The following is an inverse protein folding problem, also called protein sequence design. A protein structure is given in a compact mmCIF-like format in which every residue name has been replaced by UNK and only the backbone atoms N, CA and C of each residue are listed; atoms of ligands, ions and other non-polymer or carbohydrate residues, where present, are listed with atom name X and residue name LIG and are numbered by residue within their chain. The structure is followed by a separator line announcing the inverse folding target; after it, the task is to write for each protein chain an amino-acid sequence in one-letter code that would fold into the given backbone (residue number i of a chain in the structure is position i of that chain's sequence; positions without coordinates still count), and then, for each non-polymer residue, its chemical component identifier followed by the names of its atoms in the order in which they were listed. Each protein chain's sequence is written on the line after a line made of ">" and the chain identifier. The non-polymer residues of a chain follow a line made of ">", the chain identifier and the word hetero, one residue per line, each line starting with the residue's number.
data_IF_038490477562
#
_entry.id   IF_038490477562
#
_cell.length_a   1.000
_cell.length_b   1.000
_cell.length_c   1.000
_cell.angle_alpha   90.00
_cell.angle_beta   90.00
_cell.angle_gamma   90.00
#
_symmetry.space_group_name_H-M   'P 1'
#
loop_
_entity.id
_entity.type
_entity.pdbx_description
1 polymer ?
#
# COMPACT_ATOMS: atom_id res chain seq x y z
N UNK A 1 -35.04 16.24 22.63
CA UNK A 1 -33.08 16.51 22.09
C UNK A 1 -33.66 15.82 20.88
N UNK A 2 -34.38 15.74 20.07
CA UNK A 2 -33.94 15.23 18.73
C UNK A 2 -32.51 14.93 17.86
N UNK A 3 -32.05 13.99 18.27
CA UNK A 3 -30.60 13.97 18.05
C UNK A 3 -30.81 13.57 16.29
N UNK A 4 -30.67 14.40 15.34
CA UNK A 4 -30.54 14.13 14.00
C UNK A 4 -30.16 12.73 13.42
N UNK A 5 -30.62 12.05 12.87
CA UNK A 5 -29.45 10.52 12.52
C UNK A 5 -28.46 11.39 11.35
N UNK A 6 -27.67 10.87 10.92
CA UNK A 6 -26.52 11.16 10.16
C UNK A 6 -26.83 10.96 9.03
N UNK A 7 -26.45 12.19 7.56
CA UNK A 7 -26.72 11.93 6.70
C UNK A 7 -25.90 10.32 5.95
N UNK A 8 -26.39 9.93 5.16
CA UNK A 8 -26.06 8.71 4.51
C UNK A 8 -24.05 8.92 3.96
N UNK A 9 -23.93 10.45 3.17
CA UNK A 9 -22.62 11.07 3.18
C UNK A 9 -21.60 10.78 4.09
N UNK A 10 -22.10 11.42 5.47
CA UNK A 10 -21.37 11.40 6.45
C UNK A 10 -21.12 9.97 7.03
N UNK A 11 -21.77 8.76 6.91
CA UNK A 11 -21.60 7.39 7.25
C UNK A 11 -21.03 6.86 6.12
N UNK A 12 -20.87 6.97 4.88
CA UNK A 12 -19.80 6.77 4.00
C UNK A 12 -18.50 7.49 4.40
N UNK A 13 -18.49 8.34 4.50
CA UNK A 13 -17.01 9.29 5.18
C UNK A 13 -16.00 8.89 6.38
N UNK A 14 -16.90 8.61 7.24
CA UNK A 14 -16.47 7.99 8.44
C UNK A 14 -16.22 6.46 8.41
N UNK A 15 -16.90 5.81 7.90
CA UNK A 15 -16.60 4.50 7.12
C UNK A 15 -15.41 4.17 6.41
N UNK A 16 -15.07 5.35 5.34
CA UNK A 16 -13.73 5.15 4.34
C UNK A 16 -12.77 5.56 5.55
N UNK A 17 -12.78 6.22 6.10
CA UNK A 17 -11.97 6.70 7.19
C UNK A 17 -11.71 5.41 8.25
N UNK A 18 -12.32 4.71 8.82
CA UNK A 18 -12.32 3.86 9.78
C UNK A 18 -11.64 2.15 9.09
N UNK A 19 -11.96 1.98 8.00
CA UNK A 19 -11.69 1.54 6.93
C UNK A 19 -10.27 1.25 6.59
N UNK A 20 -9.59 2.55 6.51
CA UNK A 20 -8.33 3.17 6.53
C UNK A 20 -7.46 2.55 7.58
N UNK A 21 -8.00 3.10 8.65
CA UNK A 21 -7.58 2.60 10.17
C UNK A 21 -7.46 1.18 10.98
N UNK A 22 -8.61 0.24 10.25
CA UNK A 22 -8.05 -0.77 10.68
C UNK A 22 -8.80 -1.26 12.18
N UNK A 23 -9.04 -0.52 13.11
CA UNK A 23 -9.50 -0.54 14.69
C UNK A 23 -10.83 -1.03 14.98
N UNK A 24 -11.91 -0.39 13.81
CA UNK A 24 -13.27 0.34 14.15
C UNK A 24 -14.24 -1.08 13.54
N UNK A 25 -14.43 -2.37 13.04
CA UNK A 25 -14.95 -2.87 12.17
C UNK A 25 -16.35 -2.34 12.38
N UNK A 26 -17.00 -2.13 13.37
CA UNK A 26 -18.36 -2.09 13.63
C UNK A 26 -18.69 -0.28 12.69
N UNK A 27 -18.04 0.37 12.58
CA UNK A 27 -18.31 1.83 12.13
C UNK A 27 -18.13 1.26 10.76
N UNK A 28 -17.71 0.69 10.18
CA UNK A 28 -17.12 0.37 8.59
C UNK A 28 -18.07 -0.76 8.05
N UNK A 29 -18.48 -1.63 9.55
CA UNK A 29 -20.15 -2.48 8.88
C UNK A 29 -21.06 -2.19 9.08
N UNK A 30 -21.60 -0.45 9.82
CA UNK A 30 -22.84 0.26 9.68
C UNK A 30 -22.57 0.95 8.41
N UNK A 31 -21.76 1.27 7.93
CA UNK A 31 -21.40 2.24 6.84
C UNK A 31 -21.74 1.46 5.32
N UNK A 32 -21.32 0.15 5.41
CA UNK A 32 -22.01 -1.22 4.26
C UNK A 32 -23.39 -1.47 4.83
N UNK A 33 -24.15 -1.46 5.79
CA UNK A 33 -25.84 -1.45 6.19
C UNK A 33 -26.46 -0.45 5.87
N UNK A 34 -25.99 0.59 6.13
CA UNK A 34 -27.11 1.94 6.18
C UNK A 34 -26.03 3.14 4.97
N UNK A 35 -25.70 2.80 4.49
CA UNK A 35 -24.71 3.84 2.96
C UNK A 35 -24.10 3.41 2.20
N UNK A 36 -24.26 1.84 1.55
CA UNK A 36 -23.26 1.34 0.99
C UNK A 36 -23.47 2.02 -0.19
N UNK A 37 -23.81 2.42 -1.30
CA UNK A 37 -23.78 3.23 -2.60
C UNK A 37 -23.20 4.49 -2.74
N UNK A 38 -23.07 5.29 -1.40
CA UNK A 38 -22.11 6.27 -1.10
C UNK A 38 -20.32 5.80 -0.61
N UNK A 39 -20.52 4.49 0.33
CA UNK A 39 -18.97 4.22 0.20
C UNK A 39 -18.74 3.36 -0.51
N UNK A 40 -19.14 3.13 -1.42
CA UNK A 40 -18.70 2.19 -2.98
C UNK A 40 -18.31 3.20 -3.71
N UNK A 41 -18.66 4.17 -3.76
CA UNK A 41 -18.34 5.14 -4.92
C UNK A 41 -17.21 6.11 -4.29
N UNK A 42 -16.98 6.25 -3.12
CA UNK A 42 -15.84 6.56 -2.32
C UNK A 42 -14.30 5.64 -2.44
N UNK A 43 -15.09 3.95 -1.93
CA UNK A 43 -13.55 3.13 -1.69
C UNK A 43 -13.13 2.69 -4.08
N UNK A 44 -14.06 3.18 -4.61
CA UNK A 44 -13.89 3.00 -6.02
C UNK A 44 -12.59 3.88 -6.34
N UNK A 45 -13.16 5.96 -6.20
CA UNK A 45 -12.61 6.58 -6.50
C UNK A 45 -11.11 6.45 -6.01
N UNK A 46 -10.88 6.22 -4.68
CA UNK A 46 -9.60 5.83 -3.49
C UNK A 46 -8.86 4.57 -3.68
N UNK A 47 -9.05 3.48 -4.99
CA UNK A 47 -8.74 2.00 -4.96
C UNK A 47 -8.87 1.34 -3.45
N UNK A 48 -9.80 1.75 -2.59
CA UNK A 48 -9.75 0.69 -1.81
C UNK A 48 -11.01 -0.77 -1.86
N UNK A 49 -11.74 -0.68 -2.67
CA UNK A 49 -13.02 -1.33 -2.76
C UNK A 49 -12.23 -2.89 -2.72
N UNK A 50 -10.96 -3.39 -2.88
CA UNK A 50 -10.50 -4.82 -2.08
C UNK A 50 -10.27 -5.15 -0.81
N UNK A 51 -10.06 -3.45 -0.51
CA UNK A 51 -10.17 -3.34 1.25
C UNK A 51 -11.25 -3.56 1.74
N UNK A 52 -12.00 -2.99 1.26
CA UNK A 52 -13.78 -3.15 1.49
C UNK A 52 -14.49 -4.28 1.85
N UNK A 53 -13.99 -4.99 0.50
CA UNK A 53 -14.04 -6.88 0.28
C UNK A 53 -13.40 -7.11 1.16
N UNK A 54 -12.42 -7.31 1.51
CA UNK A 54 -11.66 -7.98 2.53
C UNK A 54 -12.61 -8.10 3.99
N UNK A 55 -12.68 -6.52 4.30
CA UNK A 55 -13.64 -6.46 5.55
C UNK A 55 -14.79 -6.98 5.70
N UNK A 56 -15.76 -7.22 4.42
CA UNK A 56 -16.80 -7.83 4.44
C UNK A 56 -16.96 -9.18 4.81
N UNK A 57 -15.86 -9.77 4.01
CA UNK A 57 -15.40 -11.05 4.46
C UNK A 57 -15.42 -11.30 5.68
N UNK A 58 -14.04 -10.71 6.22
CA UNK A 58 -13.70 -11.08 7.72
C UNK A 58 -15.18 -10.94 8.64
N UNK A 59 -15.68 -9.74 8.61
CA UNK A 59 -16.90 -9.30 9.25
C UNK A 59 -18.30 -10.19 9.13
N UNK A 60 -17.96 -11.13 8.34
CA UNK A 60 -19.37 -12.30 7.59
C UNK A 60 -20.37 -11.29 7.30
N UNK A 61 -20.50 -10.27 6.67
CA UNK A 61 -21.31 -9.40 6.40
C UNK A 61 -21.95 -9.91 4.71
N UNK A 62 -21.49 -10.94 4.52
CA UNK A 62 -21.99 -11.47 3.13
C UNK A 62 -23.56 -12.54 3.28
N UNK A 63 -23.57 -12.67 4.63
CA UNK A 63 -24.98 -13.28 4.49
C UNK A 63 -26.25 -11.74 4.94
N UNK A 64 -25.41 -10.70 5.06
CA UNK A 64 -26.58 -9.49 5.21
C UNK A 64 -26.88 -8.70 4.37
N UNK A 65 -26.11 -9.16 2.98
CA UNK A 65 -25.95 -8.10 1.43
C UNK A 65 -27.02 -9.32 0.78
N UNK A 66 -27.33 -8.72 -0.43
CA UNK A 66 -27.98 -9.27 -1.55
C UNK A 66 -27.34 -10.25 -1.92
N UNK A 67 -27.52 -11.70 -2.89
CA UNK A 67 -26.69 -12.33 -3.39
C UNK A 67 -25.65 -11.60 -4.24
N UNK A 68 -26.32 -10.72 -5.36
CA UNK A 68 -25.10 -10.00 -6.21
C UNK A 68 -24.29 -9.55 -5.61
N UNK A 69 -24.84 -8.52 -4.52
CA UNK A 69 -23.63 -7.86 -3.80
C UNK A 69 -22.15 -8.67 -3.02
N UNK A 70 -22.59 -9.81 -2.18
CA UNK A 70 -22.29 -10.42 -1.74
C UNK A 70 -21.14 -10.94 -2.75
N UNK A 71 -21.76 -11.78 -4.26
CA UNK A 71 -20.71 -12.27 -5.41
C UNK A 71 -20.11 -11.12 -5.65
N UNK A 72 -20.27 -9.83 -5.75
CA UNK A 72 -19.61 -8.92 -6.39
C UNK A 72 -18.16 -8.84 -5.26
N UNK A 73 -18.36 -8.74 -4.18
CA UNK A 73 -16.78 -8.49 -3.28
C UNK A 73 -16.47 -9.68 -3.04
N UNK A 74 -17.11 -10.79 -3.15
CA UNK A 74 -16.14 -12.26 -3.55
C UNK A 74 -15.71 -12.13 -4.66
N UNK A 75 -15.91 -11.59 -5.62
CA UNK A 75 -15.35 -11.77 -6.71
C UNK A 75 -14.58 -10.47 -6.92
N UNK A 76 -14.54 -9.83 -6.37
CA UNK A 76 -13.48 -8.49 -6.40
C UNK A 76 -12.16 -9.26 -5.65
N UNK A 77 -12.45 -9.60 -4.15
CA UNK A 77 -11.47 -9.77 -3.61
C UNK A 77 -10.53 -11.55 -3.97
N UNK A 78 -11.21 -12.21 -5.09
CA UNK A 78 -10.77 -13.14 -5.57
C UNK A 78 -9.96 -12.94 -6.64
N UNK A 79 -10.29 -12.03 -7.48
CA UNK A 79 -9.62 -11.07 -8.73
C UNK A 79 -8.25 -10.87 -8.06
N UNK A 80 -8.38 -9.89 -7.26
CA UNK A 80 -7.27 -8.97 -6.64
C UNK A 80 -6.34 -10.10 -6.27
N UNK A 81 -6.72 -11.01 -5.72
CA UNK A 81 -5.65 -12.16 -5.00
C UNK A 81 -4.90 -12.73 -6.18
N UNK A 82 -5.52 -13.25 -6.90
CA UNK A 82 -5.02 -13.93 -7.71
C UNK A 82 -4.03 -12.69 -8.87
N UNK A 83 -4.61 -11.58 -8.89
CA UNK A 83 -3.33 -10.68 -9.31
C UNK A 83 -2.31 -10.15 -9.06
N UNK A 84 -2.66 -10.23 -7.31
CA UNK A 84 -1.30 -10.17 -5.93
C UNK A 84 -0.19 -11.06 -6.68
N UNK A 85 -1.00 -12.56 -6.94
CA UNK A 85 -0.14 -13.81 -7.10
C UNK A 85 0.32 -13.56 -8.19
N UNK A 86 0.23 -13.18 -9.62
CA UNK A 86 1.02 -13.20 -10.54
C UNK A 86 2.04 -11.61 -10.27
N UNK A 87 1.32 -10.68 -9.73
CA UNK A 87 2.67 -9.93 -9.27
C UNK A 87 3.75 -9.99 -8.09
N UNK A 88 3.61 -10.72 -7.92
CA UNK A 88 4.58 -11.61 -6.66
C UNK A 88 5.46 -12.46 -7.18
N UNK A 89 5.20 -13.15 -8.33
CA UNK A 89 5.98 -14.07 -8.97
C UNK A 89 6.70 -12.99 -10.23
N UNK A 90 6.14 -12.57 -10.62
CA UNK A 90 6.80 -11.20 -11.55
C UNK A 90 8.22 -10.25 -10.97
N UNK A 91 7.53 -9.58 -9.55
CA UNK A 91 8.38 -9.40 -8.54
C UNK A 91 9.48 -10.54 -8.39
N UNK A 92 9.76 -11.71 -7.95
CA UNK A 92 10.58 -12.65 -7.24
C UNK A 92 11.57 -12.35 -8.72
N UNK A 93 10.86 -13.05 -9.88
CA UNK A 93 11.74 -12.84 -11.02
C UNK A 93 12.21 -11.82 -11.73
N UNK A 94 12.29 -10.74 -11.44
CA UNK A 94 13.06 -9.48 -11.14
C UNK A 94 14.16 -9.14 -10.36
N UNK A 95 13.68 -9.59 -9.33
CA UNK A 95 14.57 -9.28 -7.99
C UNK A 95 15.94 -10.82 -7.97
N UNK A 96 15.92 -11.83 -8.53
CA UNK A 96 16.31 -12.91 -8.99
C UNK A 96 17.37 -12.31 -9.65
N UNK A 97 16.93 -12.21 -10.80
CA UNK A 97 17.38 -11.23 -12.10
C UNK A 97 18.24 -10.21 -11.42
N UNK A 98 18.18 -9.48 -10.72
CA UNK A 98 19.03 -8.53 -10.32
C UNK A 98 19.84 -8.42 -8.96
N UNK A 99 19.72 -9.73 -8.75
CA UNK A 99 20.47 -10.38 -7.69
C UNK A 99 21.70 -10.93 -8.20
N UNK A 100 21.73 -11.25 -10.11
CA UNK A 100 22.33 -12.12 -10.70
C UNK A 100 23.51 -10.87 -10.57
N UNK A 101 23.13 -10.01 -11.05
CA UNK A 101 24.03 -8.98 -11.57
C UNK A 101 24.51 -7.94 -10.45
N UNK A 102 24.15 -8.01 -9.23
CA UNK A 102 24.38 -7.40 -7.80
C UNK A 102 24.37 -6.13 -7.72
N UNK A 103 22.77 -6.32 -8.03
CA UNK A 103 22.37 -4.92 -7.80
C UNK A 103 21.53 -4.66 -6.70
N UNK A 104 21.93 -3.85 -5.70
CA UNK A 104 20.76 -3.86 -4.26
C UNK A 104 19.70 -2.88 -5.05
N UNK A 105 18.53 -3.53 -4.58
CA UNK A 105 17.24 -3.31 -4.83
C UNK A 105 15.95 -3.48 -3.63
N UNK A 106 15.29 -2.93 -3.72
CA UNK A 106 14.29 -2.81 -2.48
C UNK A 106 13.01 -2.35 -3.03
N UNK A 107 11.39 -3.69 -3.37
CA UNK A 107 10.34 -3.33 -3.48
C UNK A 107 9.74 -2.62 -3.02
N UNK A 108 9.24 -1.77 -3.24
CA UNK A 108 8.47 -0.62 -2.44
C UNK A 108 6.45 -1.17 -2.60
N UNK A 109 5.85 -0.10 -1.59
CA UNK A 109 4.18 -0.22 -2.35
C UNK A 109 3.21 -1.22 -1.98
N UNK A 110 2.70 -1.24 -2.80
CA UNK A 110 1.71 -2.58 -2.59
C UNK A 110 2.24 -3.79 -2.81
N UNK A 111 2.94 -4.68 -3.37
CA UNK A 111 3.61 -5.75 -3.45
C UNK A 111 4.43 -6.15 -2.41
N UNK A 112 5.38 -4.84 -1.45
CA UNK A 112 6.05 -5.04 -0.61
C UNK A 112 4.89 -5.07 1.05
N UNK A 113 3.90 -4.36 0.82
CA UNK A 113 3.45 -4.38 2.19
C UNK A 113 1.88 -5.02 2.09
N UNK A 114 1.40 -5.90 0.98
CA UNK A 114 0.28 -6.29 0.97
C UNK A 114 0.30 -7.56 1.61
N UNK A 115 1.29 -9.10 1.88
CA UNK A 115 1.47 -10.10 2.76
C UNK A 115 1.48 -9.21 3.84
N UNK A 116 2.51 -8.60 4.25
CA UNK A 116 2.87 -8.10 6.11
C UNK A 116 1.39 -7.69 6.91
N UNK A 117 1.02 -6.11 5.79
CA UNK A 117 -0.01 -5.36 6.40
C UNK A 117 -1.29 -5.82 6.44
N UNK A 118 -1.61 -6.96 5.41
CA UNK A 118 -2.97 -7.16 4.79
C UNK A 118 -3.15 -8.53 4.89
N UNK A 119 -2.23 -9.08 5.49
CA UNK A 119 -2.83 -10.61 5.78
C UNK A 119 -2.27 -11.42 4.25
N UNK A 120 -1.68 -10.71 3.45
CA UNK A 120 -2.06 -11.72 1.64
C UNK A 120 -3.13 -12.14 1.62
N UNK A 121 -4.11 -11.38 1.76
CA UNK A 121 -6.29 -12.13 1.48
C UNK A 121 -6.30 -11.76 0.03
N UNK A 122 -5.51 -10.29 -0.23
CA UNK A 122 -5.83 -9.40 -1.48
C UNK A 122 -6.78 -8.29 -1.03
N UNK A 123 -6.50 -7.76 0.27
CA UNK A 123 -7.22 -6.71 0.30
C UNK A 123 -6.31 -5.15 0.08
N UNK A 124 -5.01 -5.54 -0.31
CA UNK A 124 -4.58 -4.39 -0.70
C UNK A 124 -4.26 -4.21 -2.39
N UNK A 125 -5.39 -3.39 -2.91
CA UNK A 125 -5.38 -3.55 -4.18
C UNK A 125 -3.81 -2.64 -5.20
N UNK A 126 -3.38 -3.52 -6.20
CA UNK A 126 -1.95 -3.13 -6.75
C UNK A 126 -2.02 -2.90 -7.43
N UNK A 127 -1.59 -2.47 -9.45
CA UNK A 127 -0.99 -2.46 -10.54
C UNK A 127 -0.12 -2.42 -10.86
N UNK A 128 0.85 -1.88 -10.58
CA UNK A 128 2.36 -1.80 -11.12
C UNK A 128 3.18 -1.95 -9.71
N UNK A 129 4.77 -2.81 -10.29
CA UNK A 129 5.74 -3.20 -9.21
C UNK A 129 6.62 -1.85 -9.08
N UNK A 130 6.55 -1.23 -7.88
CA UNK A 130 7.61 -0.47 -7.74
C UNK A 130 8.88 -0.81 -6.80
N UNK A 131 9.92 -0.09 -7.78
CA UNK A 131 11.78 -0.79 -7.23
C UNK A 131 12.66 0.59 -7.52
N UNK A 132 13.03 0.43 -6.06
CA UNK A 132 13.81 1.64 -5.82
C UNK A 132 15.66 0.89 -6.02
N UNK A 133 16.47 1.66 -6.71
CA UNK A 133 17.94 0.88 -7.47
C UNK A 133 18.11 2.58 -6.85
N UNK A 134 19.74 1.61 -6.76
CA UNK A 134 21.06 3.01 -6.54
C UNK A 134 20.92 4.01 -7.79
N UNK A 135 21.04 4.94 -8.05
CA UNK A 135 21.09 6.09 -9.33
C UNK A 135 22.01 5.63 -10.32
N UNK A 136 22.83 5.02 -10.15
CA UNK A 136 24.36 4.09 -10.53
C UNK A 136 24.22 3.19 -11.12
N UNK A 137 22.99 2.52 -10.73
CA UNK A 137 22.89 1.54 -11.32
C UNK A 137 21.24 1.03 -12.34
N UNK A 138 20.66 2.75 -12.51
CA UNK A 138 19.39 2.67 -13.11
C UNK A 138 19.51 1.76 -14.50
N UNK A 139 20.82 2.45 -15.36
CA UNK A 139 20.95 1.86 -16.38
C UNK A 139 21.32 0.18 -16.82
N UNK A 140 21.52 -0.16 -15.55
CA UNK A 140 22.32 -1.78 -15.19
C UNK A 140 20.91 -2.57 -15.03
N UNK A 141 19.99 -1.93 -14.05
CA UNK A 141 18.66 -2.33 -14.13
C UNK A 141 17.66 -2.43 -15.18
N UNK A 142 17.62 -1.16 -16.10
CA UNK A 142 16.95 -1.14 -17.55
C UNK A 142 17.12 -2.07 -17.90
N UNK A 143 18.16 -2.54 -18.41
CA UNK A 143 19.00 -3.31 -19.38
C UNK A 143 18.21 -4.98 -18.81
N UNK A 144 18.89 -5.49 -17.55
CA UNK A 144 18.35 -6.59 -16.96
C UNK A 144 16.76 -6.77 -17.13
N UNK A 145 15.81 -5.74 -16.93
CA UNK A 145 14.29 -5.57 -17.33
C UNK A 145 13.82 -5.69 -18.98
N UNK A 146 14.66 -5.26 -19.32
CA UNK A 146 15.03 -5.25 -21.29
C UNK A 146 15.64 -6.76 -21.50
N UNK A 147 16.19 -7.89 -21.07
CA UNK A 147 16.95 -9.28 -20.99
C UNK A 147 15.63 -9.89 -20.58
N UNK A 148 14.76 -9.72 -19.94
CA UNK A 148 13.65 -10.00 -18.74
C UNK A 148 12.13 -9.97 -20.22
N UNK A 149 12.56 -9.37 -20.87
CA UNK A 149 11.22 -9.15 -21.85
C UNK A 149 10.75 -7.65 -21.72
N UNK A 150 10.75 -6.94 -20.64
CA UNK A 150 10.43 -5.46 -19.96
C UNK A 150 10.55 -4.95 -21.64
N UNK A 151 9.86 -3.56 -22.11
CA UNK A 151 9.91 -2.70 -23.10
C UNK A 151 9.65 -0.86 -22.03
N UNK A 152 10.62 -0.20 -22.63
CA UNK A 152 10.06 1.06 -22.06
C UNK A 152 8.94 1.58 -22.64
N UNK A 153 8.27 2.35 -21.87
CA UNK A 153 7.16 3.26 -21.97
C UNK A 153 7.69 4.63 -22.50
N UNK A 154 7.35 4.86 -23.84
CA UNK A 154 7.49 6.71 -24.14
C UNK A 154 7.19 7.44 -23.46
N UNK A 155 8.01 8.14 -22.97
CA UNK A 155 8.21 9.22 -21.91
C UNK A 155 7.98 8.79 -20.57
N UNK A 156 7.52 7.42 -20.11
CA UNK A 156 7.95 7.51 -18.65
C UNK A 156 9.20 6.86 -17.74
N UNK A 157 9.20 6.40 -16.75
CA UNK A 157 10.67 5.57 -16.13
C UNK A 157 9.76 3.78 -15.94
N UNK A 158 8.42 4.09 -16.65
CA UNK A 158 7.63 2.74 -16.41
C UNK A 158 8.41 1.59 -17.21
N UNK A 159 8.27 0.32 -17.23
CA UNK A 159 8.70 -0.24 -18.09
C UNK A 159 7.08 -1.31 -17.86
N UNK A 160 6.90 -2.24 -18.93
CA UNK A 160 5.73 -2.66 -19.04
C UNK A 160 6.34 -4.35 -20.24
N UNK A 161 5.55 -5.78 -19.34
CA UNK A 161 6.12 -6.76 -20.11
C UNK A 161 4.63 -7.23 -20.63
N UNK A 162 3.96 -7.33 -21.80
CA UNK A 162 3.03 -8.63 -21.60
C UNK A 162 3.17 -10.02 -21.11
N UNK A 163 2.08 -10.04 -20.27
CA UNK A 163 1.66 -11.74 -19.94
C UNK A 163 0.99 -12.69 -20.52
N UNK A 164 1.21 -13.93 -20.75
CA UNK A 164 -0.22 -14.97 -20.83
C UNK A 164 -0.73 -15.20 -20.14
N UNK A 165 -1.43 -14.30 -19.79
CA UNK A 165 -2.61 -14.53 -18.33
C UNK A 165 -3.50 -13.32 -18.75
N UNK A 166 -4.88 -14.15 -18.73
CA UNK A 166 -6.38 -13.43 -18.59
C UNK A 166 -6.61 -12.19 -17.89
N UNK A 167 -6.25 -12.24 -16.87
CA UNK A 167 -6.78 -11.10 -15.64
C UNK A 167 -5.66 -10.04 -15.71
N UNK A 168 -4.13 -10.61 -15.82
CA UNK A 168 -2.93 -9.81 -15.72
C UNK A 168 -2.46 -9.52 -17.03
N UNK A 169 -3.06 -9.20 -18.29
CA UNK A 169 -2.28 -8.76 -19.43
C UNK A 169 -0.98 -8.05 -19.43
N UNK A 170 -0.78 -7.17 -18.57
CA UNK A 170 0.48 -6.30 -18.39
C UNK A 170 1.30 -6.07 -17.44
N UNK A 171 2.36 -6.45 -16.67
CA UNK A 171 3.27 -6.27 -15.97
C UNK A 171 3.69 -4.98 -16.28
N UNK A 172 3.98 -4.37 -15.15
CA UNK A 172 4.41 -2.41 -15.09
C UNK A 172 5.26 -2.86 -14.14
N UNK A 173 6.51 -2.05 -14.39
CA UNK A 173 7.83 -1.78 -12.97
C UNK A 173 7.89 -0.54 -13.14
N UNK A 174 7.65 0.02 -12.32
CA UNK A 174 8.24 1.62 -12.08
C UNK A 174 9.75 1.34 -11.58
N UNK A 175 10.84 1.93 -11.90
CA UNK A 175 11.94 1.78 -11.61
C UNK A 175 12.14 3.00 -11.07
N UNK A 176 12.73 3.19 -9.98
CA UNK A 176 12.64 4.71 -9.24
C UNK A 176 14.32 4.61 -8.43
N UNK A 177 14.61 5.66 -8.40
CA UNK A 177 15.99 6.05 -8.29
C UNK A 177 16.07 7.27 -6.92
N UNK A 178 14.78 7.48 -6.24
CA UNK A 178 14.53 8.32 -5.57
C UNK A 178 13.66 7.40 -4.51
N UNK A 179 13.86 7.93 -3.56
CA UNK A 179 12.15 7.66 -2.56
C UNK A 179 11.47 9.40 -2.24
N UNK A 180 10.49 9.22 -1.59
CA UNK A 180 9.61 10.74 -0.99
C UNK A 180 10.83 10.96 -0.22
N UNK A 181 11.77 10.26 0.50
CA UNK A 181 12.14 11.05 1.59
C UNK A 181 13.98 10.74 1.31
N UNK A 182 14.25 10.42 0.40
CA UNK A 182 15.82 10.13 0.33
C UNK A 182 15.53 10.62 -1.08
N UNK A 183 16.22 11.32 -1.48
CA UNK A 183 16.65 12.56 -3.03
C UNK A 183 18.11 12.69 -3.10
N UNK A 184 19.02 12.63 -2.67
CA UNK A 184 20.73 12.64 -2.81
C UNK A 184 20.88 10.74 -3.10
N UNK A 185 22.08 10.55 -3.61
CA UNK A 185 22.13 9.18 -3.93
C UNK A 185 22.85 8.38 -2.67
N UNK A 186 23.39 9.01 -2.02
CA UNK A 186 23.84 8.27 -0.29
C UNK A 186 22.59 7.86 0.62
N UNK A 187 21.78 9.21 0.70
CA UNK A 187 20.37 8.54 1.04
C UNK A 187 20.09 7.41 0.54
N UNK A 188 19.93 7.41 -0.76
CA UNK A 188 19.14 6.32 -1.67
C UNK A 188 19.93 4.91 -1.01
N UNK A 189 21.24 5.42 -1.15
CA UNK A 189 22.06 3.85 -0.79
C UNK A 189 22.23 3.41 0.91
N UNK A 190 21.97 4.55 1.55
CA UNK A 190 21.67 4.25 3.20
C UNK A 190 20.68 3.44 3.22
N UNK A 191 19.27 3.86 2.76
CA UNK A 191 17.72 3.21 2.52
C UNK A 191 17.53 1.66 2.24
N UNK A 192 18.84 1.65 1.01
CA UNK A 192 19.34 -0.01 0.76
C UNK A 192 19.84 -0.59 1.37
N UNK A 193 20.64 -0.50 1.47
CA UNK A 193 21.59 -0.98 3.24
C UNK A 193 20.99 -1.62 4.06
N UNK A 194 19.88 -0.82 4.41
CA UNK A 194 18.87 -1.20 5.64
C UNK A 194 17.53 -2.21 5.19
N UNK A 195 17.26 -2.25 3.75
CA UNK A 195 16.39 -3.14 3.46
C UNK A 195 16.43 -4.71 4.13
N UNK A 196 15.46 -4.91 3.86
CA UNK A 196 14.79 -5.84 5.10
C UNK A 196 14.37 -7.15 4.05
N UNK A 197 14.37 -8.87 4.05
CA UNK A 197 14.23 -9.53 3.58
C UNK A 197 12.55 -9.92 3.90
N UNK A 198 11.57 -10.13 3.41
CA UNK A 198 10.24 -10.67 3.75
C UNK A 198 9.92 -11.69 3.06
N UNK A 199 9.17 -12.62 3.49
CA UNK A 199 8.81 -13.37 3.29
C UNK A 199 7.63 -13.31 2.39
N UNK A 200 7.51 -13.87 0.93
CA UNK A 200 6.58 -13.93 -0.10
C UNK A 200 5.66 -14.94 -0.21
N UNK A 201 3.84 -15.20 0.01
CA UNK A 201 3.48 -16.13 0.00
C UNK A 201 3.65 -16.78 -1.57
N UNK A 202 3.97 -18.33 -1.60
CA UNK A 202 3.73 -18.44 -2.86
C UNK A 202 5.06 -18.82 -3.15
N UNK A 203 6.48 -17.96 -2.58
CA UNK A 203 7.60 -18.17 -3.11
C UNK A 203 8.45 -18.32 -2.31
N UNK A 204 9.69 -19.09 -2.23
CA UNK A 204 10.78 -19.81 -1.16
C UNK A 204 11.53 -18.55 -0.74
N UNK A 205 12.04 -17.57 -1.97
CA UNK A 205 13.35 -16.52 -1.69
C UNK A 205 11.70 -15.38 -0.92
N UNK A 206 12.50 -14.86 -0.07
CA UNK A 206 12.39 -13.59 0.42
C UNK A 206 12.63 -12.16 -0.15
N UNK A 207 11.63 -11.61 -0.40
CA UNK A 207 11.88 -9.95 -1.22
C UNK A 207 12.42 -9.06 -0.35
N UNK A 208 13.80 -8.42 -0.52
CA UNK A 208 14.39 -7.47 -1.17
C UNK A 208 13.27 -6.07 -0.58
N UNK A 209 12.31 -5.22 0.65
CA UNK A 209 11.68 -4.69 1.11
C UNK A 209 11.88 -3.13 1.53
N UNK A 210 11.94 -2.45 1.26
CA UNK A 210 12.49 -0.88 2.79
C UNK A 210 12.19 -1.78 4.29
N UNK A 211 13.18 -0.71 4.65
CA UNK A 211 13.12 -1.42 6.42
C UNK A 211 11.71 -0.56 6.73
N UNK A 212 10.94 -1.01 7.90
CA UNK A 212 9.26 -0.68 8.01
C UNK A 212 9.27 1.09 8.25
N UNK A 213 10.39 1.49 9.36
CA UNK A 213 10.68 2.93 9.19
C UNK A 213 10.79 3.62 7.69
N UNK A 214 11.81 3.53 6.45
CA UNK A 214 11.89 3.86 5.78
C UNK A 214 10.51 3.65 4.60
N UNK A 215 9.84 2.81 5.01
CA UNK A 215 8.27 2.48 4.01
C UNK A 215 7.05 3.29 4.83
N UNK A 216 6.85 3.68 6.16
CA UNK A 216 6.48 4.40 7.33
C UNK A 216 6.92 5.68 6.55
N UNK A 217 8.23 6.55 6.44
CA UNK A 217 8.47 8.15 6.04
C UNK A 217 8.00 7.78 4.53
N UNK A 218 8.48 6.93 3.61
CA UNK A 218 7.94 6.98 2.27
C UNK A 218 6.33 7.01 1.90
N UNK A 219 5.51 6.54 2.97
CA UNK A 219 3.99 6.60 2.88
C UNK A 219 3.62 8.12 3.32
N UNK A 220 4.09 8.80 4.54
CA UNK A 220 3.84 10.08 5.15
C UNK A 220 4.44 10.98 4.24
N UNK A 221 5.49 10.98 3.34
CA UNK A 221 6.21 11.95 2.43
C UNK A 221 5.53 11.90 1.07
N UNK A 222 4.61 11.11 1.01
CA UNK A 222 3.70 10.89 -0.37
C UNK A 222 2.55 11.31 -0.24
N UNK A 223 2.28 11.72 0.95
CA UNK A 223 1.03 11.86 1.25
C UNK A 223 1.01 13.90 0.88
N UNK A 224 2.18 14.43 0.85
CA UNK A 224 2.38 15.34 0.57
C UNK A 224 2.97 16.30 -0.63
N UNK A 225 2.95 15.26 -1.47
CA UNK A 225 3.38 15.64 -2.92
C UNK A 225 2.78 16.74 -3.75
N UNK A 226 3.38 17.93 -3.76
CA UNK A 226 2.51 19.10 -4.54
C UNK A 226 1.90 19.49 -5.17
N UNK A 227 2.03 17.87 -6.00
CA UNK A 227 1.31 17.92 -7.59
C UNK A 227 -0.28 17.45 -6.92
N UNK A 228 -0.71 16.90 -5.71
CA UNK A 228 -1.71 15.93 -6.00
C UNK A 228 -2.36 16.66 -5.00
N UNK A 229 -3.63 17.38 -5.34
CA UNK A 229 -4.93 18.18 -4.85
C UNK A 229 -5.91 17.11 -3.77
N UNK A 230 -5.93 15.66 -3.78
CA UNK A 230 -6.97 14.96 -2.74
C UNK A 230 -5.89 14.02 -2.12
N UNK A 231 -6.70 13.84 -1.21
CA UNK A 231 -6.16 12.60 -0.23
C UNK A 231 -5.97 11.47 -0.49
N UNK A 232 -4.93 10.71 -0.21
CA UNK A 232 -4.56 9.48 -0.78
C UNK A 232 -4.69 8.28 -0.53
N UNK A 233 -6.18 8.07 0.03
CA UNK A 233 -6.62 6.99 1.43
C UNK A 233 -5.96 5.80 1.62
N UNK A 234 -5.40 5.20 0.23
CA UNK A 234 -4.72 3.89 0.33
C UNK A 234 -3.14 4.07 0.97
N UNK A 235 -2.66 4.97 0.33
CA UNK A 235 -1.46 5.31 1.14
C UNK A 235 -1.67 5.95 2.52
N UNK A 236 -2.55 6.28 2.96
CA UNK A 236 -2.88 6.98 4.21
C UNK A 236 -2.91 5.37 5.01
N UNK A 237 -3.88 4.33 4.71
CA UNK A 237 -4.29 3.07 5.10
C UNK A 237 -3.20 2.12 4.74
N UNK A 238 -1.86 2.66 4.14
CA UNK A 238 -0.63 1.70 4.84
C UNK A 238 0.60 2.62 5.99
N UNK A 239 0.29 3.71 5.89
CA UNK A 239 1.03 4.52 6.73
C UNK A 239 0.44 4.10 7.73
N UNK A 240 -1.07 4.40 8.31
CA UNK A 240 -2.01 3.86 9.59
C UNK A 240 -1.45 2.13 10.26
N UNK A 241 -1.67 1.37 9.23
CA UNK A 241 -0.93 0.47 9.55
C UNK A 241 0.73 -0.26 9.67
N UNK A 242 1.47 0.34 9.23
CA UNK A 242 2.46 0.96 9.15
C UNK A 242 3.07 1.13 11.39
N UNK A 243 2.38 2.07 11.48
CA UNK A 243 2.48 3.01 12.36
C UNK A 243 1.93 1.81 13.95
N UNK A 244 0.75 1.17 13.36
CA UNK A 244 0.36 0.16 15.00
C UNK A 244 1.05 -0.69 14.84
N UNK A 245 2.12 -0.93 13.84
CA UNK A 245 2.79 -2.29 13.71
C UNK A 245 4.36 -1.87 14.83
N UNK A 246 4.51 -0.56 15.66
CA UNK A 246 5.40 0.31 16.65
C UNK A 246 6.55 0.15 15.63
N UNK A 247 6.47 0.92 14.14
CA UNK A 247 7.75 0.89 13.71
C UNK A 247 8.05 2.50 13.95
N UNK A 248 9.34 2.12 15.01
CA UNK A 248 9.67 3.64 15.52
C UNK A 248 11.01 3.96 14.52
N UNK A 249 10.61 5.43 14.24
CA UNK A 249 11.19 6.01 12.90
C UNK A 249 12.45 7.21 13.46
N UNK A 250 13.29 6.75 14.67
CA UNK A 250 14.06 8.13 15.08
C UNK A 250 14.90 8.62 14.16
N UNK A 251 15.77 7.96 12.72
CA UNK A 251 16.62 8.41 11.72
C UNK A 251 15.57 9.27 10.91
N UNK A 252 14.49 8.64 10.39
CA UNK A 252 13.79 9.21 9.36
C UNK A 252 12.85 10.54 9.95
N UNK A 253 12.74 10.89 10.96
CA UNK A 253 11.45 11.62 11.41
C UNK A 253 12.08 12.66 11.10
N UNK A 254 13.22 13.30 11.11
CA UNK A 254 13.68 14.92 10.83
C UNK A 254 13.82 15.23 9.39
N UNK A 255 13.24 14.60 8.85
CA UNK A 255 12.44 15.24 7.14
C UNK A 255 11.34 15.88 7.30
N UNK A 256 11.29 17.34 6.84
CA UNK A 256 9.98 17.96 6.23
C UNK A 256 8.94 17.28 5.74
N UNK A 257 9.74 16.90 4.75
CA UNK A 257 7.27 16.15 4.02
C UNK A 257 7.22 15.11 4.96
N UNK A 258 8.19 14.00 5.93
CA UNK A 258 7.41 13.56 6.99
C UNK A 258 6.70 13.91 7.99
N UNK A 259 7.17 14.79 8.36
CA UNK A 259 6.43 15.39 9.69
C UNK A 259 5.01 16.00 8.73
N UNK A 260 5.40 16.88 7.80
CA UNK A 260 4.02 17.21 7.20
C UNK A 260 3.25 16.70 6.75
N UNK A 261 3.52 15.05 6.08
CA UNK A 261 2.56 14.24 6.03
C UNK A 261 2.00 13.04 7.45
N UNK A 262 2.74 13.40 8.49
CA UNK A 262 2.07 13.03 9.91
C UNK A 262 1.11 13.92 10.32
N UNK A 263 1.19 15.39 10.14
CA UNK A 263 0.23 16.33 10.84
C UNK A 263 -0.83 16.63 9.70
N UNK A 264 -1.13 15.40 8.30
CA UNK A 264 -1.61 15.42 7.24
C UNK A 264 -2.75 14.28 8.26
N UNK A 265 -2.00 13.61 8.37
CA UNK A 265 -2.83 12.29 9.20
C UNK A 265 -3.45 12.64 10.55
N UNK A 266 -3.08 13.30 11.01
CA UNK A 266 -3.16 13.48 12.51
C UNK A 266 -4.39 14.58 12.40
N UNK A 267 -4.71 16.00 10.73
CA UNK A 267 -5.86 16.27 10.97
C UNK A 267 -6.80 15.76 10.73
N UNK A 268 -6.66 14.16 10.32
CA UNK A 268 -7.55 13.17 9.69
C UNK A 268 -8.38 12.18 11.05
N UNK A 269 -6.88 12.07 11.58
CA UNK A 269 -7.68 10.97 12.54
C UNK A 269 -6.40 12.14 13.96
N UNK A 270 -7.10 12.96 14.44
CA UNK A 270 -6.63 13.17 15.63
C UNK A 270 -6.59 12.83 17.05
N UNK A 271 -6.98 11.63 17.15
CA UNK A 271 -6.22 10.76 18.04
C UNK A 271 -4.62 10.03 17.90
N UNK A 272 -4.54 10.14 16.94
CA UNK A 272 -3.13 9.95 16.64
C UNK A 272 -1.59 10.81 17.06
N UNK A 273 -1.07 10.12 17.61
CA UNK A 273 0.26 10.45 18.76
C UNK A 273 1.07 11.74 18.16
N UNK A 274 1.61 12.77 19.16
CA UNK A 274 1.70 13.99 18.48
C UNK A 274 3.01 13.98 17.42
N UNK A 275 4.03 13.27 17.64
CA UNK A 275 4.93 12.12 16.60
C UNK A 275 4.77 10.73 16.30
N UNK A 276 5.18 10.74 14.89
CA UNK A 276 4.95 9.21 14.39
C UNK A 276 5.97 7.70 15.06
N UNK A 277 6.82 8.22 16.00
CA UNK A 277 7.77 7.38 16.85
C UNK A 277 7.25 7.50 18.25
N UNK A 278 6.18 7.89 18.69
CA UNK A 278 5.70 8.24 20.05
C UNK A 278 4.59 6.59 20.03
N UNK A 279 4.95 5.41 19.92
CA UNK A 279 3.82 4.78 20.20
C UNK A 279 3.57 4.69 21.53
N UNK A 280 2.33 4.89 22.18
CA UNK A 280 1.59 4.56 23.38
C UNK A 280 1.81 2.85 23.71
N UNK A 281 2.53 2.23 24.17
CA UNK A 281 2.68 0.84 24.48
C UNK A 281 2.06 0.80 25.88
N UNK A 282 1.90 2.03 26.65
CA UNK A 282 1.69 2.02 27.97
C UNK A 282 0.05 1.38 28.06
N UNK A 283 -0.60 0.73 27.18
CA UNK A 283 -2.43 0.88 27.36
C UNK A 283 -2.61 -0.84 26.63
N UNK A 284 -2.48 -1.59 27.73
CA UNK A 284 -3.34 -2.72 27.52
C UNK A 284 -2.52 -4.02 26.62
N UNK A 285 -1.76 -4.24 27.50
CA UNK A 285 -2.04 -6.05 27.86
C UNK A 285 -2.91 -6.36 28.92
N UNK A 286 -3.78 -7.43 28.97
CA UNK A 286 -4.37 -7.71 29.78
C UNK A 286 -3.42 -9.01 30.37
#
# INVERSE_FOLDING_TARGET
>A
MTSTEPAPSQVAAEALRELCWGSTPETVSRGVRTALGPLLELVIEHKLVCLLADHVAAAHLDSELSRPLARFFAGTLRTNWYKTRIYRRETTLIMDALGRHSIPVAAMNGVSVEKHLYGGRGGRQFSDLDLLVHPDDYSRTKSVLTDLGYQRQTASSAMTRTLDDLLVDISIVDVVTRTAHADTPDHVRAVLDRRQMRSVPGHEQPLPVLAASDALAHCLARLTHPGKRHVRWAVCADALRLHHRGVVTDSVTREPAVHRGWDLLRGIWPQLPAAPCESDHRRERP
#
